data_IF_806946770459
#
_entry.id   IF_806946770459
#
_cell.length_a   1.000
_cell.length_b   1.000
_cell.length_c   1.000
_cell.angle_alpha   90.00
_cell.angle_beta   90.00
_cell.angle_gamma   90.00
#
_symmetry.space_group_name_H-M   'P 1'
#
loop_
_entity.id
_entity.type
_entity.pdbx_description
1 polymer ?
#
# COMPACT_ATOMS: atom_id res chain seq x y z
N UNK A 1 14.02 32.92 15.22
CA UNK A 1 13.52 31.39 14.56
C UNK A 1 14.64 30.37 14.28
N UNK A 2 13.70 29.12 15.28
CA UNK A 2 14.39 27.67 14.70
C UNK A 2 14.56 27.48 13.22
N UNK A 3 15.31 26.11 12.67
CA UNK A 3 15.02 25.80 12.08
C UNK A 3 13.70 25.62 11.39
N UNK A 4 12.47 25.22 11.67
CA UNK A 4 11.42 25.09 11.35
C UNK A 4 10.47 26.13 11.55
N UNK A 5 10.98 27.32 11.78
CA UNK A 5 10.22 29.00 11.36
C UNK A 5 9.45 29.04 12.81
N UNK A 6 9.77 28.33 13.45
CA UNK A 6 9.00 28.92 15.04
C UNK A 6 9.98 28.81 16.07
N UNK A 7 9.93 29.06 17.41
CA UNK A 7 10.79 29.33 18.46
C UNK A 7 10.90 27.76 19.05
N UNK A 8 12.02 27.67 19.38
CA UNK A 8 12.44 26.12 20.17
C UNK A 8 11.33 25.37 20.66
N UNK A 9 10.82 26.26 22.04
CA UNK A 9 10.02 25.47 23.15
C UNK A 9 8.39 26.09 22.40
N UNK A 10 8.24 26.46 21.72
CA UNK A 10 6.59 26.28 21.21
C UNK A 10 5.81 25.70 21.22
N UNK A 11 6.37 24.66 20.66
CA UNK A 11 5.76 22.90 20.28
C UNK A 11 4.87 22.47 21.63
N UNK A 12 6.24 22.69 22.92
CA UNK A 12 5.60 22.39 24.22
C UNK A 12 5.14 23.30 24.92
N UNK A 13 5.28 24.61 24.86
CA UNK A 13 4.06 24.88 25.48
C UNK A 13 2.62 25.72 24.82
N UNK A 14 2.70 24.88 23.34
CA UNK A 14 1.31 25.16 22.85
C UNK A 14 0.90 23.62 23.31
N UNK A 15 1.38 22.75 23.37
CA UNK A 15 1.34 21.60 23.71
C UNK A 15 0.09 21.01 25.69
N UNK A 16 1.06 21.92 25.74
CA UNK A 16 0.78 22.23 27.16
C UNK A 16 -0.43 22.71 27.70
N UNK A 17 -0.57 23.74 26.90
CA UNK A 17 -1.98 24.59 27.43
C UNK A 17 -3.13 24.31 26.30
N UNK A 18 -2.86 23.78 25.07
CA UNK A 18 -3.82 22.73 24.28
C UNK A 18 -4.39 21.47 25.25
N UNK A 19 -3.52 21.00 26.51
CA UNK A 19 -3.77 19.48 26.05
C UNK A 19 -3.36 18.34 25.18
N UNK A 20 -2.84 18.67 24.54
CA UNK A 20 -2.68 17.83 23.30
C UNK A 20 -1.09 17.36 23.47
N UNK A 21 -0.82 16.17 22.95
CA UNK A 21 0.36 15.16 22.24
C UNK A 21 1.13 16.93 21.52
N UNK A 22 2.46 16.28 21.55
CA UNK A 22 4.02 17.14 21.44
C UNK A 22 4.11 16.86 20.00
N UNK A 23 3.47 15.65 19.27
CA UNK A 23 3.64 15.54 18.38
C UNK A 23 2.45 15.58 17.42
N UNK A 24 1.18 15.95 17.61
CA UNK A 24 -0.03 16.44 17.54
C UNK A 24 0.10 18.46 16.60
N UNK A 25 0.87 18.82 18.38
CA UNK A 25 1.03 20.20 18.30
C UNK A 25 1.96 20.55 16.91
N UNK A 26 3.01 19.60 16.97
CA UNK A 26 4.16 19.91 16.25
C UNK A 26 3.81 19.70 14.50
N UNK A 27 3.28 18.90 14.40
CA UNK A 27 2.18 18.98 12.43
C UNK A 27 1.55 19.67 12.38
N UNK A 28 1.00 20.14 13.37
CA UNK A 28 0.09 21.30 13.17
C UNK A 28 0.76 22.34 13.10
N UNK A 29 1.93 22.95 13.83
CA UNK A 29 2.96 24.33 13.65
C UNK A 29 3.21 23.88 12.56
N UNK A 30 4.16 22.80 11.51
CA UNK A 30 4.73 22.65 10.35
C UNK A 30 3.89 22.80 9.38
N UNK A 31 2.53 22.37 9.09
CA UNK A 31 1.26 22.66 8.89
C UNK A 31 1.04 24.06 8.13
N UNK A 32 0.53 25.07 9.31
CA UNK A 32 0.68 26.48 9.58
C UNK A 32 1.72 26.63 9.07
N UNK A 33 3.00 26.52 9.61
CA UNK A 33 4.45 26.82 8.56
C UNK A 33 4.20 27.25 7.15
N UNK A 34 4.40 25.86 6.86
CA UNK A 34 3.91 25.80 5.22
C UNK A 34 2.78 26.48 4.23
N UNK A 35 1.50 26.66 5.58
CA UNK A 35 0.84 27.60 4.21
C UNK A 35 1.22 28.96 4.72
N UNK A 36 1.71 29.77 5.84
CA UNK A 36 1.89 31.15 5.78
C UNK A 36 3.38 31.57 5.07
N UNK A 37 4.17 30.26 4.64
CA UNK A 37 5.48 30.70 3.81
C UNK A 37 5.04 30.52 2.44
N UNK A 38 4.65 29.64 2.12
CA UNK A 38 4.75 29.22 0.81
C UNK A 38 2.93 29.14 0.05
N UNK A 39 2.12 29.59 0.53
CA UNK A 39 0.82 29.82 0.16
C UNK A 39 -0.37 30.92 0.90
N UNK A 40 0.15 32.00 0.28
CA UNK A 40 -0.14 33.19 0.80
C UNK A 40 -1.90 33.53 0.14
N UNK A 41 -2.43 33.07 -1.08
CA UNK A 41 -3.23 33.14 -1.45
C UNK A 41 -4.41 32.33 -1.33
N UNK A 42 -3.95 31.02 -0.60
CA UNK A 42 -4.62 30.16 0.23
C UNK A 42 -4.89 30.56 1.40
N UNK A 43 -4.22 31.23 2.08
CA UNK A 43 -4.17 31.64 3.61
C UNK A 43 -5.22 32.50 3.20
N UNK A 44 -5.32 33.58 2.80
CA UNK A 44 -6.26 34.82 2.28
C UNK A 44 -7.44 34.19 2.27
N UNK A 45 -7.73 33.20 1.00
CA UNK A 45 -9.20 32.35 0.85
C UNK A 45 -9.74 31.47 2.27
N UNK A 46 -8.83 31.37 3.02
CA UNK A 46 -9.07 30.86 4.12
C UNK A 46 -9.51 31.44 5.28
N UNK A 47 -8.76 32.84 5.39
CA UNK A 47 -9.29 34.04 6.10
C UNK A 47 -10.41 34.60 5.96
N UNK A 48 -10.71 34.70 4.77
CA UNK A 48 -11.79 35.33 4.09
C UNK A 48 -13.33 34.01 4.01
N UNK A 49 -13.02 32.73 4.56
CA UNK A 49 -14.20 32.09 4.94
C UNK A 49 -14.32 31.25 3.16
N UNK A 50 -13.55 31.42 2.08
CA UNK A 50 -13.86 31.45 1.21
C UNK A 50 -14.16 29.64 1.06
N UNK A 51 -12.70 29.11 1.82
CA UNK A 51 -12.59 27.89 1.68
C UNK A 51 -12.26 27.14 3.60
N UNK A 52 -12.67 25.73 3.24
CA UNK A 52 -12.58 25.38 5.20
C UNK A 52 -10.89 24.90 5.22
N UNK A 53 -11.11 23.95 6.70
CA UNK A 53 -9.56 23.79 7.02
C UNK A 53 -9.29 22.11 5.79
N UNK A 54 -10.30 21.72 5.72
CA UNK A 54 -10.36 20.36 5.12
C UNK A 54 -10.05 20.37 3.48
N UNK A 55 -10.18 21.60 2.74
CA UNK A 55 -9.67 22.38 1.66
C UNK A 55 -8.36 22.23 1.64
N UNK A 56 -7.81 23.29 2.54
CA UNK A 56 -6.82 23.64 2.76
C UNK A 56 -5.53 22.72 3.15
N UNK A 57 -6.30 21.53 4.17
CA UNK A 57 -5.44 20.73 4.42
C UNK A 57 -5.15 19.97 3.08
N UNK A 58 -6.28 19.25 1.96
CA UNK A 58 -5.89 19.12 1.01
C UNK A 58 -5.09 19.22 -0.06
N UNK A 59 -5.18 21.36 -0.03
CA UNK A 59 -4.07 21.62 -0.89
C UNK A 59 -2.70 21.75 -0.67
N UNK A 60 -2.35 21.38 0.95
CA UNK A 60 -1.35 21.34 1.70
C UNK A 60 -0.22 19.87 1.53
N UNK A 61 -1.35 18.79 1.62
CA UNK A 61 -0.68 17.63 1.39
C UNK A 61 -0.25 17.06 0.09
N UNK A 62 -1.17 18.07 -0.88
CA UNK A 62 -0.14 17.88 -2.15
C UNK A 62 0.77 18.28 -2.48
N UNK A 63 1.44 19.52 -1.76
CA UNK A 63 2.12 19.98 -2.06
C UNK A 63 3.76 19.67 -1.39
N UNK A 64 3.53 18.75 -0.36
CA UNK A 64 4.90 17.76 0.34
C UNK A 64 5.78 17.33 -0.56
N UNK A 65 5.55 17.15 -1.90
CA UNK A 65 6.59 16.12 -2.39
C UNK A 65 7.37 17.30 -3.47
N UNK A 66 6.81 18.55 -3.70
CA UNK A 66 6.72 19.62 -4.67
C UNK A 66 7.87 20.62 -4.04
N UNK A 67 8.76 20.63 -4.94
CA UNK A 67 10.22 21.32 -4.73
C UNK A 67 9.37 23.14 -4.72
N UNK A 68 9.96 23.35 -3.68
CA UNK A 68 9.95 25.02 -2.85
C UNK A 68 9.69 25.89 -4.83
N UNK A 69 10.59 25.70 -5.24
CA UNK A 69 10.26 27.02 -6.42
C UNK A 69 8.62 26.37 -7.10
N UNK A 70 8.18 25.45 -7.40
CA UNK A 70 7.17 24.68 -7.99
C UNK A 70 5.86 25.35 -7.65
N UNK A 71 6.08 25.56 -6.06
CA UNK A 71 4.74 25.96 -5.29
C UNK A 71 3.82 26.56 -5.50
N UNK A 72 4.00 28.02 -5.78
CA UNK A 72 3.57 29.32 -6.47
C UNK A 72 2.48 28.72 -7.58
N UNK A 73 3.40 28.49 -8.82
CA UNK A 73 2.55 27.59 -9.97
C UNK A 73 1.64 26.57 -10.06
N UNK A 74 1.44 25.22 -8.75
CA UNK A 74 0.65 24.68 -7.93
C UNK A 74 -0.34 25.06 -7.42
N UNK A 75 -0.27 26.48 -6.54
CA UNK A 75 -1.07 27.50 -5.86
C UNK A 75 -1.85 28.04 -7.19
N UNK A 76 -1.85 28.56 -8.35
CA UNK A 76 -2.35 28.98 -9.17
C UNK A 76 -3.16 28.08 -10.01
N UNK A 77 -2.47 27.26 -10.22
CA UNK A 77 -3.53 25.51 -10.47
C UNK A 77 -4.75 25.64 -9.57
N UNK A 78 -4.69 25.22 -8.97
CA UNK A 78 -5.29 24.70 -7.58
C UNK A 78 -6.58 25.80 -6.85
N UNK A 79 -5.78 26.73 -6.90
CA UNK A 79 -6.77 27.82 -6.10
C UNK A 79 -8.27 28.38 -6.69
N UNK A 80 -8.04 28.53 -7.80
CA UNK A 80 -9.35 29.16 -8.61
C UNK A 80 -10.43 28.01 -8.89
N UNK A 81 -11.64 28.52 -8.14
CA UNK A 81 -12.38 27.26 -8.20
C UNK A 81 -12.46 26.51 -7.23
N UNK A 82 -11.62 26.68 -6.40
CA UNK A 82 -11.56 25.58 -5.06
C UNK A 82 -13.01 25.75 -3.87
N UNK A 83 -13.41 27.08 -3.99
CA UNK A 83 -14.74 27.31 -3.11
C UNK A 83 -16.10 26.59 -3.75
N UNK A 84 -16.14 26.02 -5.18
CA UNK A 84 -17.17 25.56 -5.49
C UNK A 84 -17.15 24.50 -5.53
N UNK A 85 -16.26 23.99 -5.64
CA UNK A 85 -16.07 22.49 -5.48
C UNK A 85 -15.73 21.33 -4.33
N UNK A 86 -16.58 20.12 -4.15
CA UNK A 86 -16.68 19.24 -3.08
C UNK A 86 -15.05 19.32 -3.34
N UNK A 87 -14.64 18.71 -1.75
CA UNK A 87 -13.47 18.33 -1.31
C UNK A 87 -12.96 17.09 -2.54
N UNK A 88 -13.51 15.99 -2.45
CA UNK A 88 -12.91 15.14 -3.50
C UNK A 88 -12.46 15.52 -4.91
N UNK A 89 -13.53 16.15 -5.60
CA UNK A 89 -12.90 17.00 -6.75
C UNK A 89 -11.67 18.20 -6.70
N UNK A 90 -11.38 18.65 -5.74
CA UNK A 90 -10.49 19.35 -5.36
C UNK A 90 -9.07 18.37 -5.12
N UNK A 91 -9.41 17.07 -4.52
CA UNK A 91 -8.46 16.08 -4.42
C UNK A 91 -7.99 15.99 -5.95
N UNK A 92 -8.75 15.52 -6.90
CA UNK A 92 -9.01 14.88 -8.18
C UNK A 92 -7.76 16.43 -8.73
N UNK A 93 -8.41 17.75 -8.82
CA UNK A 93 -7.03 18.77 -9.27
C UNK A 93 -5.81 18.72 -8.33
N UNK A 94 -5.46 18.68 -7.70
CA UNK A 94 -4.08 18.60 -6.39
C UNK A 94 -3.52 17.22 -6.88
N UNK A 95 -3.96 16.55 -7.54
CA UNK A 95 -3.47 15.04 -8.57
C UNK A 95 -3.10 15.51 -9.60
N UNK A 96 -3.84 15.90 -10.38
CA UNK A 96 -3.47 16.49 -12.02
C UNK A 96 -2.26 17.38 -11.59
N UNK A 97 -2.72 18.80 -11.04
CA UNK A 97 -1.67 19.53 -10.58
C UNK A 97 -0.28 19.41 -9.75
N UNK A 98 -0.05 17.83 -8.82
CA UNK A 98 1.37 17.70 -8.52
C UNK A 98 1.72 16.47 -9.55
N UNK A 99 0.77 16.22 -10.49
CA UNK A 99 1.35 15.09 -11.77
C UNK A 99 2.09 15.82 -12.12
N UNK A 100 1.56 17.43 -12.86
CA UNK A 100 2.02 17.97 -13.87
C UNK A 100 3.61 19.05 -13.17
N UNK A 101 3.64 19.27 -12.65
CA UNK A 101 4.22 19.65 -11.31
C UNK A 101 5.64 19.48 -10.52
N UNK A 102 5.17 17.99 -10.81
CA UNK A 102 6.15 16.77 -10.11
C UNK A 102 7.65 16.99 -11.03
N UNK A 103 8.96 17.58 -10.57
CA UNK A 103 10.24 17.56 -11.85
C UNK A 103 10.58 15.85 -11.80
N UNK A 104 10.19 15.39 -11.25
CA UNK A 104 10.14 14.08 -12.16
C UNK A 104 9.05 12.89 -12.51
N UNK A 105 9.16 12.62 -13.92
CA UNK A 105 8.11 12.16 -14.78
C UNK A 105 7.48 10.78 -13.82
N UNK A 106 6.81 10.31 -13.91
CA UNK A 106 6.01 9.03 -13.50
C UNK A 106 6.75 7.84 -13.79
N UNK A 107 7.25 7.77 -14.67
CA UNK A 107 8.28 6.77 -14.91
C UNK A 107 9.64 6.52 -14.02
N UNK A 108 10.19 7.54 -14.03
CA UNK A 108 11.74 7.71 -13.03
C UNK A 108 11.15 7.84 -11.58
N UNK A 109 10.30 8.20 -11.75
CA UNK A 109 9.18 7.86 -9.86
C UNK A 109 8.64 6.00 -9.79
N UNK A 110 8.32 5.59 -10.45
CA UNK A 110 7.92 4.35 -11.37
C UNK A 110 9.25 3.14 -10.58
N UNK A 111 9.91 3.48 -11.66
CA UNK A 111 11.84 3.46 -11.44
C UNK A 111 12.32 3.03 -10.01
N UNK A 112 12.52 4.30 -9.08
CA UNK A 112 12.69 4.68 -7.90
C UNK A 112 11.96 3.66 -7.30
N UNK A 113 10.71 3.96 -7.10
CA UNK A 113 9.72 2.87 -5.75
C UNK A 113 9.88 1.66 -6.23
N UNK A 114 10.15 0.79 -7.47
CA UNK A 114 10.88 -0.28 -7.55
C UNK A 114 12.12 -0.57 -6.87
N UNK A 115 12.99 0.32 -6.54
CA UNK A 115 14.18 -0.27 -6.05
C UNK A 115 14.01 -0.31 -4.71
N UNK A 116 12.79 0.45 -3.87
CA UNK A 116 12.38 0.24 -2.63
C UNK A 116 11.43 -1.16 -2.51
N UNK A 117 11.68 -1.98 -3.12
CA UNK A 117 10.10 -3.18 -3.35
C UNK A 117 11.10 -4.37 -2.14
N UNK A 118 10.60 -4.48 -1.03
CA UNK A 118 10.77 -5.21 0.37
C UNK A 118 9.70 -6.01 1.12
N UNK A 119 10.05 -6.84 1.96
CA UNK A 119 9.34 -7.60 2.54
C UNK A 119 9.87 -7.32 3.62
N UNK A 120 9.23 -7.30 5.02
CA UNK A 120 9.89 -6.64 6.53
C UNK A 120 8.93 -7.73 7.32
N UNK A 121 9.25 -8.28 8.86
CA UNK A 121 9.09 -9.02 9.10
C UNK A 121 9.47 -8.14 10.82
N UNK A 122 8.18 -8.17 11.41
CA UNK A 122 7.92 -7.30 12.68
C UNK A 122 7.24 -8.06 13.72
N UNK A 123 8.01 -8.76 14.76
CA UNK A 123 7.61 -10.03 15.42
C UNK A 123 6.71 -8.41 16.43
N UNK A 124 5.70 -9.60 17.07
CA UNK A 124 4.54 -8.50 17.98
C UNK A 124 4.53 -9.07 19.22
N UNK A 125 3.64 -8.31 20.10
CA UNK A 125 3.08 -9.33 21.42
C UNK A 125 2.59 -10.62 21.44
N UNK A 126 2.05 -11.32 22.20
CA UNK A 126 1.30 -12.31 21.99
C UNK A 126 2.23 -13.69 21.27
N UNK A 127 2.77 -13.77 20.32
CA UNK A 127 3.49 -14.13 20.17
C UNK A 127 2.90 -14.22 18.22
N UNK A 128 2.61 -12.92 17.90
CA UNK A 128 2.34 -12.54 16.84
C UNK A 128 3.24 -12.00 16.25
N UNK A 129 2.89 -11.68 15.02
CA UNK A 129 3.76 -10.83 14.24
C UNK A 129 2.91 -10.12 12.79
N UNK A 130 3.95 -9.10 12.32
CA UNK A 130 3.09 -8.56 11.20
C UNK A 130 4.43 -9.05 9.90
N UNK A 131 4.10 -9.47 8.70
CA UNK A 131 4.48 -9.29 7.48
C UNK A 131 4.43 -8.44 6.48
N UNK A 132 4.62 -7.00 6.04
CA UNK A 132 4.76 -6.22 5.39
C UNK A 132 5.66 -6.36 3.98
N UNK A 133 4.62 -6.34 2.83
CA UNK A 133 5.54 -6.10 1.44
C UNK A 133 4.81 -5.14 1.07
N UNK A 134 5.95 -4.42 0.16
CA UNK A 134 6.29 -2.95 -0.76
C UNK A 134 6.63 -3.52 -1.96
N UNK A 135 6.31 -3.03 -3.04
CA UNK A 135 6.14 -3.48 -4.39
C UNK A 135 5.17 -2.86 -5.33
N UNK A 136 5.36 -3.53 -6.69
CA UNK A 136 4.14 -3.06 -7.76
C UNK A 136 2.96 -3.41 -7.43
N UNK A 137 1.82 -2.22 -7.76
CA UNK A 137 0.85 -1.79 -7.08
C UNK A 137 -0.22 -2.87 -7.88
N UNK A 138 0.06 -3.25 -9.45
CA UNK A 138 -0.81 -4.32 -10.14
C UNK A 138 -0.47 -5.94 -9.72
N UNK A 139 1.35 -6.58 -9.55
CA UNK A 139 1.56 -7.39 -8.43
C UNK A 139 0.90 -7.37 -7.21
N UNK A 140 1.04 -6.37 -6.42
CA UNK A 140 0.35 -7.06 -5.08
C UNK A 140 -1.12 -6.88 -5.16
N UNK A 141 -1.94 -6.14 -5.92
CA UNK A 141 -3.19 -6.21 -6.17
C UNK A 141 -3.64 -7.31 -6.71
N UNK A 142 -2.89 -8.21 -7.87
CA UNK A 142 -3.06 -9.86 -7.97
C UNK A 142 -3.32 -10.29 -6.87
N UNK A 143 -1.67 -10.68 -6.17
CA UNK A 143 -1.98 -11.29 -5.15
C UNK A 143 -3.16 -11.29 -3.88
N UNK A 144 -3.81 -9.88 -3.47
CA UNK A 144 -4.83 -9.34 -2.82
C UNK A 144 -6.13 -10.03 -3.32
N UNK A 145 -6.44 -10.12 -4.76
CA UNK A 145 -7.76 -10.35 -5.04
C UNK A 145 -7.39 -11.81 -5.54
N UNK A 146 -5.93 -12.63 -5.18
CA UNK A 146 -6.17 -14.25 -5.20
C UNK A 146 -6.11 -14.92 -3.26
N UNK A 147 -5.85 -13.76 -3.09
CA UNK A 147 -6.39 -14.65 -1.42
C UNK A 147 -7.53 -14.14 -1.11
N UNK A 148 -8.05 -13.17 -1.69
CA UNK A 148 -9.46 -12.52 -1.39
C UNK A 148 -10.36 -13.43 -1.94
N UNK A 149 -10.31 -14.19 -3.15
CA UNK A 149 -10.86 -15.30 -3.64
C UNK A 149 -11.11 -16.18 -2.75
N UNK A 150 -9.89 -17.00 -2.29
CA UNK A 150 -9.29 -18.26 -1.94
C UNK A 150 -10.66 -18.18 -0.59
N UNK A 151 -10.11 -16.77 0.40
CA UNK A 151 -10.84 -16.88 1.93
C UNK A 151 -12.64 -16.93 1.25
N UNK A 152 -12.90 -16.23 0.42
CA UNK A 152 -14.28 -15.99 0.03
C UNK A 152 -15.00 -18.19 -0.36
N UNK A 153 -13.86 -18.75 -0.97
CA UNK A 153 -14.22 -19.51 -0.95
C UNK A 153 -14.17 -20.54 0.07
N UNK A 154 -13.52 -20.34 0.89
CA UNK A 154 -13.02 -21.16 2.21
C UNK A 154 -14.84 -21.15 2.87
N UNK A 155 -15.13 -19.72 2.82
CA UNK A 155 -15.94 -19.46 4.07
C UNK A 155 -17.46 -19.77 3.37
N UNK A 156 -17.80 -20.32 2.33
CA UNK A 156 -18.53 -20.89 1.71
C UNK A 156 -19.35 -21.95 2.18
N UNK A 157 -17.75 -23.19 2.79
CA UNK A 157 -18.00 -24.31 3.36
C UNK A 157 -18.51 -24.17 4.54
N UNK A 158 -19.88 -25.56 4.44
CA UNK A 158 -20.38 -25.71 6.01
C UNK A 158 -19.74 -25.95 7.19
N UNK A 159 -20.34 -25.06 8.29
CA UNK A 159 -19.74 -25.00 9.60
C UNK A 159 -18.42 -24.51 9.76
N UNK A 160 -17.77 -23.39 8.45
CA UNK A 160 -17.15 -22.54 8.88
C UNK A 160 -17.49 -21.25 9.53
N UNK A 161 -16.87 -20.95 10.89
CA UNK A 161 -17.00 -20.03 12.22
C UNK A 161 -15.71 -18.67 11.99
N UNK A 162 -14.70 -18.78 11.33
CA UNK A 162 -14.13 -17.73 10.96
C UNK A 162 -14.41 -17.34 10.68
N UNK A 163 -13.89 -15.29 10.73
CA UNK A 163 -14.34 -14.29 9.82
C UNK A 163 -13.32 -14.54 8.79
N UNK A 164 -13.82 -13.59 8.06
CA UNK A 164 -12.91 -13.43 6.49
C UNK A 164 -11.85 -13.24 6.83
N UNK A 165 -11.04 -12.10 7.72
CA UNK A 165 -9.93 -11.03 8.10
C UNK A 165 -9.28 -12.54 8.26
N UNK A 166 -9.25 -13.38 9.48
CA UNK A 166 -8.89 -14.69 9.39
C UNK A 166 -8.45 -15.57 8.67
N UNK A 167 -9.89 -15.79 7.42
CA UNK A 167 -9.62 -16.66 6.35
C UNK A 167 -8.67 -16.46 5.67
N UNK A 168 -8.08 -14.84 5.16
CA UNK A 168 -6.99 -14.16 4.32
C UNK A 168 -6.10 -14.43 4.76
N UNK A 169 -5.29 -14.42 6.32
CA UNK A 169 -4.58 -14.81 6.80
C UNK A 169 -4.33 -16.09 6.80
N UNK A 170 -5.13 -16.66 6.80
CA UNK A 170 -4.45 -18.63 6.85
C UNK A 170 -4.35 -19.03 5.07
N UNK A 171 -5.35 -18.13 4.36
CA UNK A 171 -5.40 -18.63 3.01
C UNK A 171 -3.74 -17.79 2.83
N UNK A 172 -3.36 -16.68 2.95
CA UNK A 172 -2.35 -16.24 2.20
C UNK A 172 -0.72 -16.75 2.93
N UNK A 173 -0.68 -17.73 4.27
CA UNK A 173 0.01 -18.41 4.66
C UNK A 173 0.06 -19.45 3.62
N UNK A 174 -1.00 -20.25 3.46
CA UNK A 174 -1.19 -21.06 2.98
C UNK A 174 -0.55 -21.42 1.90
N UNK A 175 -1.09 -20.28 0.72
CA UNK A 175 -0.41 -20.09 -0.60
C UNK A 175 1.25 -20.29 -0.66
N UNK A 176 1.71 -19.23 0.36
CA UNK A 176 3.44 -19.23 0.70
C UNK A 176 4.25 -20.22 0.91
N UNK A 177 3.84 -21.14 1.53
CA UNK A 177 4.36 -22.42 2.31
C UNK A 177 3.97 -23.73 1.40
N UNK A 178 2.46 -23.42 0.63
CA UNK A 178 2.42 -24.59 -0.34
C UNK A 178 3.57 -24.64 -1.74
N UNK A 179 3.55 -23.35 -2.06
CA UNK A 179 3.85 -23.36 -3.33
C UNK A 179 6.17 -23.45 -2.86
N UNK A 180 6.41 -23.70 -1.89
CA UNK A 180 7.50 -24.17 -1.46
C UNK A 180 7.58 -25.69 -1.49
N UNK A 181 6.34 -26.63 -0.69
CA UNK A 181 5.86 -28.25 -0.47
C UNK A 181 5.97 -28.40 -2.40
N UNK A 182 5.44 -27.70 -3.33
CA UNK A 182 5.69 -28.25 -4.88
C UNK A 182 6.86 -27.99 -5.52
N UNK A 183 7.73 -27.39 -4.99
CA UNK A 183 9.42 -26.88 -5.29
C UNK A 183 10.12 -28.17 -4.98
N UNK A 184 9.84 -28.75 -3.94
CA UNK A 184 10.45 -29.73 -3.29
C UNK A 184 10.47 -31.19 -3.77
N UNK A 185 8.82 -31.40 -4.32
CA UNK A 185 8.44 -32.05 -4.99
C UNK A 185 8.79 -32.34 -6.54
N UNK A 186 8.97 -31.74 -7.36
CA UNK A 186 9.37 -31.33 -8.59
C UNK A 186 11.10 -31.91 -8.40
N UNK A 187 11.47 -31.42 -7.64
CA UNK A 187 13.09 -31.92 -7.69
C UNK A 187 13.65 -33.09 -7.37
N UNK A 188 12.77 -34.40 -7.05
CA UNK A 188 12.78 -35.75 -6.46
C UNK A 188 13.04 -36.16 -7.52
N UNK A 189 12.63 -35.97 -9.22
CA UNK A 189 12.00 -36.36 -10.11
C UNK A 189 13.32 -37.01 -11.17
N UNK A 190 14.57 -37.50 -10.83
CA UNK A 190 15.58 -37.78 -12.11
C UNK A 190 16.68 -38.60 -11.27
N UNK A 191 16.66 -39.81 -11.10
CA UNK A 191 17.70 -40.88 -11.85
C UNK A 191 16.66 -42.41 -11.06
N UNK A 192 16.52 -43.17 -11.93
CA UNK A 192 16.32 -44.75 -11.61
C UNK A 192 17.92 -44.90 -12.01
N UNK A 193 18.71 -46.20 -11.42
CA UNK A 193 18.83 -47.40 -11.25
C UNK A 193 19.66 -47.60 -10.08
N UNK A 194 19.28 -49.24 -9.35
CA UNK A 194 19.68 -50.38 -9.23
C UNK A 194 19.48 -51.52 -8.02
N UNK A 195 19.99 -52.45 -8.62
CA UNK A 195 18.80 -53.95 -8.11
C UNK A 195 19.34 -53.81 -6.73
N UNK A 196 18.74 -55.05 -5.51
CA UNK A 196 19.03 -56.34 -5.37
C UNK A 196 19.02 -55.94 -3.39
N UNK A 197 17.87 -57.28 -3.20
CA UNK A 197 18.05 -58.09 -2.24
C UNK A 197 17.87 -57.32 -0.26
N UNK A 198 16.73 -58.30 -0.01
CA UNK A 198 17.02 -58.68 1.47
C UNK A 198 17.57 -58.16 2.80
N UNK A 199 16.18 -57.81 3.59
CA UNK A 199 16.58 -58.49 5.47
C UNK A 199 16.36 -57.19 6.47
N UNK A 200 15.30 -57.46 6.92
CA UNK A 200 15.30 -57.30 8.54
C UNK A 200 15.65 -55.81 9.39
N UNK A 201 14.65 -55.39 9.83
CA UNK A 201 15.36 -55.11 11.50
C UNK A 201 14.81 -53.65 11.85
N UNK A 202 13.49 -53.54 12.68
CA UNK A 202 12.80 -52.72 13.46
C UNK A 202 13.79 -51.38 14.07
N UNK A 203 13.25 -50.42 14.11
CA UNK A 203 14.08 -49.02 14.92
C UNK A 203 12.85 -47.64 14.91
N UNK A 204 12.19 -47.29 16.17
CA UNK A 204 11.55 -46.64 16.56
C UNK A 204 12.27 -45.40 16.26
N UNK A 205 11.68 -44.10 15.87
CA UNK A 205 12.12 -42.42 16.05
C UNK A 205 10.96 -41.49 15.34
N UNK A 206 10.08 -41.36 16.36
CA UNK A 206 8.92 -40.53 16.01
C UNK A 206 9.03 -39.00 16.26
N UNK A 207 9.60 -38.26 16.11
CA UNK A 207 9.02 -36.86 16.60
C UNK A 207 7.33 -36.14 16.50
N UNK A 208 7.05 -35.65 17.72
CA UNK A 208 5.86 -35.48 18.00
C UNK A 208 5.53 -34.23 17.09
N UNK A 209 4.17 -34.63 16.53
CA UNK A 209 3.26 -33.48 16.72
C UNK A 209 3.71 -32.03 16.36
N UNK A 210 3.42 -31.47 15.48
CA UNK A 210 2.20 -30.17 15.25
C UNK A 210 1.09 -30.08 14.66
N UNK A 211 0.08 -29.99 15.42
CA UNK A 211 -1.27 -30.69 14.86
C UNK A 211 -1.28 -28.83 14.55
N UNK A 212 -1.40 -28.64 13.59
CA UNK A 212 -3.01 -27.78 12.59
C UNK A 212 -2.78 -28.82 11.66
N UNK A 213 -4.26 -28.51 11.45
CA UNK A 213 -5.02 -29.22 10.69
C UNK A 213 -4.58 -28.95 9.04
N UNK A 214 -3.85 -29.77 8.58
CA UNK A 214 -3.30 -29.86 7.07
C UNK A 214 -4.70 -30.39 6.33
N UNK A 215 -5.01 -29.46 5.80
CA UNK A 215 -6.52 -29.72 4.45
C UNK A 215 -5.55 -30.78 3.63
N UNK A 216 -5.36 -32.09 4.66
CA UNK A 216 -5.13 -33.35 2.95
C UNK A 216 -6.70 -33.62 2.68
N UNK A 217 -6.85 -32.60 1.24
CA UNK A 217 -8.05 -33.29 0.72
C UNK A 217 -8.24 -31.79 -0.36
N UNK A 218 -8.23 -32.48 -1.93
CA UNK A 218 -8.28 -32.31 -2.88
C UNK A 218 -7.42 -30.87 -3.55
N UNK A 219 -6.38 -31.19 -4.36
CA UNK A 219 -5.05 -30.67 -5.32
C UNK A 219 -6.23 -29.62 -6.01
N UNK A 220 -6.09 -28.72 -5.99
CA UNK A 220 -6.58 -27.57 -6.84
C UNK A 220 -5.16 -26.59 -7.11
N UNK A 221 -4.11 -27.91 -7.66
CA UNK A 221 -2.92 -27.52 -8.44
C UNK A 221 -3.62 -28.10 -9.61
N UNK A 222 -3.57 -26.94 -10.55
CA UNK A 222 -3.93 -27.52 -12.15
C UNK A 222 -5.20 -26.62 -12.93
N UNK A 223 -5.63 -25.75 -12.45
CA UNK A 223 -6.55 -24.98 -13.20
C UNK A 223 -5.71 -23.45 -13.00
N UNK A 224 -5.53 -22.90 -14.65
CA UNK A 224 -5.07 -21.30 -14.36
C UNK A 224 -5.99 -20.58 -13.75
N UNK A 225 -5.92 -19.78 -12.48
CA UNK A 225 -6.54 -18.95 -11.79
C UNK A 225 -6.66 -17.46 -12.78
N UNK A 226 -7.19 -17.12 -13.95
CA UNK A 226 -7.09 -15.73 -13.78
C UNK A 226 -7.51 -14.91 -12.85
N UNK A 227 -6.45 -14.15 -13.02
CA UNK A 227 -6.60 -12.41 -12.36
C UNK A 227 -7.18 -11.84 -13.56
N UNK A 228 -8.16 -11.29 -13.06
CA UNK A 228 -8.43 -10.04 -14.28
C UNK A 228 -7.91 -8.78 -13.60
N UNK A 229 -7.48 -8.39 -14.08
CA UNK A 229 -6.82 -6.73 -14.23
C UNK A 229 -7.85 -5.79 -15.01
N UNK A 230 -8.67 -4.38 -14.73
CA UNK A 230 -9.44 -4.05 -15.08
C UNK A 230 -8.31 -2.67 -15.38
N UNK A 231 -7.93 -2.28 -16.93
CA UNK A 231 -7.34 -1.27 -17.08
C UNK A 231 -7.95 0.07 -17.56
N UNK A 232 -7.97 1.16 -17.89
CA UNK A 232 -8.40 2.30 -18.43
C UNK A 232 -7.73 2.37 -19.05
N UNK A 233 -7.45 2.70 -20.19
CA UNK A 233 -6.51 3.62 -21.39
C UNK A 233 -7.42 4.28 -22.48
N UNK A 234 -7.05 5.58 -22.36
CA UNK A 234 -7.12 6.50 -23.41
C UNK A 234 -7.63 5.68 -24.65
N UNK A 235 -8.23 6.10 -25.62
CA UNK A 235 -8.87 5.73 -27.01
C UNK A 235 -7.65 5.95 -28.35
N UNK A 236 -6.73 7.24 -27.50
CA UNK A 236 -5.40 7.48 -28.39
C UNK A 236 -4.50 6.70 -27.72
N UNK A 237 -4.22 6.04 -26.98
CA UNK A 237 -3.23 4.88 -26.46
C UNK A 237 -3.89 3.59 -26.85
N UNK A 238 -4.86 3.51 -26.86
CA UNK A 238 -5.85 1.71 -27.91
C UNK A 238 -5.31 2.07 -29.08
N UNK A 239 -5.19 3.16 -30.11
CA UNK A 239 -4.75 3.14 -31.42
C UNK A 239 -3.77 3.21 -31.74
N UNK A 240 -2.94 2.91 -30.51
CA UNK A 240 -1.20 3.39 -30.74
C UNK A 240 -0.51 4.87 -30.49
N UNK A 241 -1.00 5.73 -29.75
CA UNK A 241 -0.74 6.64 -29.00
C UNK A 241 0.67 6.22 -27.91
N UNK A 242 1.37 7.08 -27.62
CA UNK A 242 2.36 6.62 -26.34
C UNK A 242 1.78 7.37 -25.51
N UNK A 243 0.38 7.46 -24.57
CA UNK A 243 -0.21 8.40 -23.35
C UNK A 243 -0.32 6.96 -22.63
N UNK A 244 0.40 6.82 -21.42
CA UNK A 244 0.22 5.69 -20.68
C UNK A 244 -1.22 5.89 -20.04
N UNK A 245 -1.16 4.20 -20.17
CA UNK A 245 -2.88 4.09 -18.97
C UNK A 245 -3.13 4.33 -17.86
N UNK A 246 -4.38 4.77 -17.37
CA UNK A 246 -4.39 5.37 -15.85
C UNK A 246 -5.02 3.65 -14.97
N UNK A 247 -4.93 3.47 -13.93
CA UNK A 247 -5.28 2.53 -13.13
C UNK A 247 -6.11 3.51 -12.37
N UNK A 248 -7.68 2.90 -12.32
CA UNK A 248 -8.38 3.59 -11.36
C UNK A 248 -7.92 3.44 -9.84
N UNK A 249 -7.78 4.31 -9.11
CA UNK A 249 -7.51 4.36 -7.77
C UNK A 249 -5.85 4.59 -7.56
N UNK A 250 -4.80 4.32 -8.30
CA UNK A 250 -3.62 3.74 -8.30
C UNK A 250 -2.69 4.85 -9.77
N UNK A 251 -2.81 6.03 -8.99
CA UNK A 251 -2.19 6.77 -9.84
C UNK A 251 -1.14 6.53 -10.74
#
# INVERSE_FOLDING_TARGET
MGPDGYARDAVREVAWHLHQSRQSVAAQLAEANHLCRYFPNTLAAMREGRIDAGRVQAILYGSRDLPVAVLPEYEAAVLPGAENVTRETLQGWVREARQRLHPQTLDERHDQAMEHRGVWFRPQEDGMAELTIHGPADTLLAVHNLVQEWAKHLKTRDGETRTLAQLRADAFADLCLQSHANGAAASTGGAATTHGEDADGNGTGQPAGLAGGGLTGEVWGGGNVKAFVSVTIPLATAAGGDEPGELDGYG
#
